data_IF_538128370675
#
_entry.id   IF_538128370675
#
_cell.length_a   1.000
_cell.length_b   1.000
_cell.length_c   1.000
_cell.angle_alpha   90.00
_cell.angle_beta   90.00
_cell.angle_gamma   90.00
#
_symmetry.space_group_name_H-M   'P 1'
#
loop_
_entity.id
_entity.type
_entity.pdbx_description
1 polymer ?
#
# COMPACT_ATOMS: atom_id res chain seq x y z
N UNK A 1 6.52 -7.28 -25.11
CA UNK A 1 6.32 -6.70 -24.39
C UNK A 1 7.03 -5.58 -24.24
N UNK A 2 6.41 -4.53 -23.73
CA UNK A 2 7.27 -2.61 -24.19
C UNK A 2 6.77 -2.31 -23.12
N UNK A 3 7.71 -1.45 -22.74
CA UNK A 3 7.17 -0.61 -21.17
C UNK A 3 7.80 0.78 -21.63
N UNK A 4 7.50 1.60 -22.30
CA UNK A 4 8.21 2.99 -22.19
C UNK A 4 7.10 4.30 -21.06
N UNK A 5 7.54 4.95 -20.40
CA UNK A 5 6.85 5.67 -19.78
C UNK A 5 7.78 7.02 -19.54
N UNK A 6 7.61 8.60 -19.49
CA UNK A 6 7.86 9.53 -19.52
C UNK A 6 6.99 10.26 -17.88
N UNK A 7 8.01 10.72 -17.21
CA UNK A 7 7.37 11.76 -15.96
C UNK A 7 8.32 12.96 -15.99
N UNK A 8 7.97 14.08 -15.46
CA UNK A 8 8.20 15.21 -14.54
C UNK A 8 8.01 15.04 -13.26
N UNK A 9 7.46 14.90 -12.71
CA UNK A 9 7.01 14.71 -11.96
C UNK A 9 6.59 13.56 -10.69
N UNK A 10 8.25 12.29 -10.34
CA UNK A 10 8.28 11.45 -9.73
C UNK A 10 7.76 11.13 -8.53
N UNK A 11 7.14 12.68 -7.78
CA UNK A 11 6.92 12.64 -6.23
C UNK A 11 6.06 11.95 -5.94
N UNK A 12 4.35 11.88 -6.06
CA UNK A 12 3.55 11.06 -5.89
C UNK A 12 4.38 9.71 -5.51
N UNK A 13 5.12 8.74 -7.09
CA UNK A 13 5.82 7.41 -7.17
C UNK A 13 6.64 7.56 -5.75
N UNK A 14 7.54 8.13 -6.20
CA UNK A 14 8.47 8.54 -5.12
C UNK A 14 8.16 8.34 -3.10
N UNK A 15 7.07 9.46 -3.09
CA UNK A 15 5.73 9.62 -1.33
C UNK A 15 5.38 7.82 -1.37
N UNK A 16 5.02 7.43 -1.80
CA UNK A 16 3.72 6.48 -2.55
C UNK A 16 5.19 5.30 -1.77
N UNK A 17 6.32 4.93 -2.84
CA UNK A 17 7.09 3.81 -2.38
C UNK A 17 8.32 4.15 -0.96
N UNK A 18 8.53 5.28 -0.62
CA UNK A 18 8.89 5.59 0.65
C UNK A 18 8.12 5.37 1.97
N UNK A 19 6.94 5.64 1.68
CA UNK A 19 5.87 4.84 2.68
C UNK A 19 5.57 3.66 3.03
N UNK A 20 6.02 2.30 2.15
CA UNK A 20 5.65 1.03 2.31
C UNK A 20 7.21 0.34 2.05
N UNK A 21 8.18 0.63 1.88
CA UNK A 21 9.54 0.59 1.78
C UNK A 21 10.26 -0.35 3.16
N UNK A 22 9.98 0.31 3.96
CA UNK A 22 10.18 -0.32 5.56
C UNK A 22 9.11 -1.39 5.93
N UNK A 23 8.18 -1.77 5.14
CA UNK A 23 7.06 -3.23 5.66
C UNK A 23 7.82 -4.23 4.78
N UNK A 24 8.12 -3.97 3.12
CA UNK A 24 8.73 -4.86 2.53
C UNK A 24 9.79 -4.15 1.47
N UNK A 25 11.03 -5.48 1.00
CA UNK A 25 11.90 -4.71 0.06
C UNK A 25 11.95 -4.84 -0.92
N UNK A 26 10.80 -5.69 -1.50
CA UNK A 26 10.44 -6.37 -2.97
C UNK A 26 8.91 -5.61 -3.30
N UNK A 27 8.56 -5.49 -4.71
CA UNK A 27 7.66 -5.16 -4.81
C UNK A 27 7.07 -5.54 -6.20
N UNK A 28 5.70 -6.05 -6.65
CA UNK A 28 5.56 -6.19 -7.95
C UNK A 28 4.89 -5.00 -8.27
N UNK A 29 5.00 -3.97 -9.81
CA UNK A 29 4.63 -3.04 -10.36
C UNK A 29 3.82 -3.76 -11.36
N UNK A 30 2.50 -3.34 -11.60
CA UNK A 30 1.43 -3.85 -12.48
C UNK A 30 1.49 -2.82 -13.10
N UNK A 31 1.52 -2.60 -14.13
CA UNK A 31 1.73 -1.07 -14.73
C UNK A 31 0.20 -1.40 -16.13
N UNK A 32 -0.32 -0.44 -15.93
CA UNK A 32 -2.05 -0.67 -17.12
C UNK A 32 -2.14 0.84 -17.36
N UNK A 33 -2.85 1.32 -18.41
CA UNK A 33 -2.98 2.09 -19.35
C UNK A 33 -3.57 3.69 -17.69
N UNK A 34 -4.30 2.99 -17.41
CA UNK A 34 -4.92 3.84 -16.44
C UNK A 34 -4.47 3.52 -15.26
N UNK A 35 -4.18 2.80 -14.95
CA UNK A 35 -3.59 2.47 -12.91
C UNK A 35 -2.28 1.61 -13.25
N UNK A 36 -1.30 2.09 -12.25
CA UNK A 36 -0.15 1.66 -11.91
C UNK A 36 -1.02 1.09 -10.42
N UNK A 37 -0.45 -0.65 -10.31
CA UNK A 37 -1.07 -0.82 -8.99
C UNK A 37 0.53 -1.30 -8.66
N UNK A 38 0.72 -1.41 -7.01
CA UNK A 38 2.23 -1.14 -6.73
C UNK A 38 1.48 -2.50 -5.47
N UNK A 39 2.15 -3.81 -5.35
CA UNK A 39 1.94 -4.65 -4.32
C UNK A 39 3.19 -5.31 -3.54
N UNK A 40 3.39 -5.46 -2.36
CA UNK A 40 4.22 -6.08 -1.57
C UNK A 40 4.25 -6.96 -1.73
N UNK A 41 5.62 -7.70 -1.86
CA UNK A 41 5.65 -9.25 -2.00
C UNK A 41 6.81 -9.83 -1.04
N UNK A 42 6.70 -10.98 -1.06
CA UNK A 42 8.23 -11.43 -0.19
C UNK A 42 8.66 -12.68 -0.91
N UNK A 43 9.38 -12.41 -1.92
CA UNK A 43 9.51 -13.94 -2.83
C UNK A 43 8.34 -13.67 -3.42
N UNK A 44 8.04 -15.36 -3.58
CA UNK A 44 7.04 -15.54 -4.45
C UNK A 44 5.43 -15.65 -3.35
N UNK A 45 5.62 -15.33 -2.00
CA UNK A 45 4.43 -15.54 -1.46
C UNK A 45 3.71 -14.27 -0.95
N UNK A 46 2.66 -13.74 -1.68
CA UNK A 46 1.68 -12.62 -1.54
C UNK A 46 1.04 -12.49 -0.98
N UNK A 47 0.19 -13.48 -0.35
CA UNK A 47 -0.44 -14.05 0.92
C UNK A 47 0.39 -13.80 2.58
N UNK A 48 1.37 -12.97 2.44
CA UNK A 48 2.44 -13.02 3.92
C UNK A 48 1.45 -11.36 4.06
N UNK A 49 1.54 -11.48 5.58
CA UNK A 49 1.04 -10.53 6.28
C UNK A 49 1.63 -9.52 7.02
N UNK A 50 1.81 -8.29 6.84
CA UNK A 50 0.44 -7.57 6.39
C UNK A 50 0.90 -7.35 5.25
N UNK A 51 -0.55 -7.12 4.05
CA UNK A 51 -0.86 -7.09 2.88
C UNK A 51 -1.39 -5.34 2.61
N UNK A 52 -0.39 -5.28 1.55
CA UNK A 52 -0.28 -3.29 0.84
C UNK A 52 -0.46 -3.62 -0.26
N UNK A 53 -1.52 -2.83 -1.32
CA UNK A 53 -1.69 -2.56 -2.44
C UNK A 53 -1.97 -1.16 -2.52
N UNK A 54 -1.11 -0.64 -3.80
CA UNK A 54 -1.09 1.02 -3.59
C UNK A 54 -1.61 0.70 -5.19
N UNK A 55 -2.51 1.81 -5.19
CA UNK A 55 -2.87 2.49 -6.66
C UNK A 55 -2.45 3.58 -7.36
N UNK A 56 -2.09 3.95 -8.55
CA UNK A 56 -1.60 5.23 -8.17
C UNK A 56 -2.27 5.31 -9.92
N UNK A 57 -3.05 6.44 -10.19
CA UNK A 57 -3.62 6.90 -11.12
C UNK A 57 -2.00 7.32 -12.26
N UNK A 58 -2.10 6.28 -13.86
CA UNK A 58 -1.42 6.46 -14.27
C UNK A 58 -1.11 8.03 -15.06
N UNK A 59 -2.38 8.66 -15.65
CA UNK A 59 -1.68 10.14 -15.73
C UNK A 59 -1.87 11.18 -14.65
N UNK A 60 -1.95 10.98 -13.30
CA UNK A 60 -0.87 12.10 -12.60
C UNK A 60 0.51 11.91 -12.42
N UNK A 61 0.62 10.25 -12.90
CA UNK A 61 2.44 10.15 -12.59
C UNK A 61 3.40 10.92 -13.71
N UNK A 62 2.30 10.23 -15.02
CA UNK A 62 3.65 10.00 -16.46
C UNK A 62 2.79 10.60 -17.56
N UNK A 63 3.33 11.32 -18.34
CA UNK A 63 2.89 12.50 -19.20
C UNK A 63 2.80 11.70 -20.73
N UNK A 64 3.79 10.70 -20.89
CA UNK A 64 4.13 9.66 -22.12
C UNK A 64 4.16 8.20 -21.24
N UNK A 65 2.97 7.45 -21.84
CA UNK A 65 2.77 5.73 -21.52
C UNK A 65 2.46 5.33 -22.55
N UNK A 66 3.39 4.38 -23.18
CA UNK A 66 3.65 3.39 -23.39
C UNK A 66 3.54 1.98 -23.22
N UNK A 67 2.50 1.09 -22.98
CA UNK A 67 2.42 -0.30 -22.58
C UNK A 67 1.86 -1.70 -23.87
N UNK A 68 3.05 -2.17 -23.91
CA UNK A 68 2.33 -3.41 -24.84
C UNK A 68 2.47 -4.98 -24.20
N UNK A 69 1.81 -5.70 -23.88
CA UNK A 69 2.17 -6.90 -23.30
C UNK A 69 1.37 -8.02 -24.61
N UNK A 70 2.58 -9.01 -24.39
CA UNK A 70 1.85 -10.35 -25.73
C UNK A 70 1.05 -10.90 -24.99
N UNK A 71 0.08 -10.85 -24.00
CA UNK A 71 -0.85 -11.86 -23.14
C UNK A 71 -2.14 -11.20 -22.21
N UNK A 72 -1.98 -9.54 -22.57
CA UNK A 72 -2.42 -9.18 -21.59
C UNK A 72 -2.51 -7.84 -21.79
N UNK A 73 -3.42 -7.12 -21.11
CA UNK A 73 -2.88 -5.36 -20.99
C UNK A 73 -2.43 -4.84 -20.09
N UNK A 74 -1.68 -5.61 -19.36
CA UNK A 74 -0.68 -5.28 -18.30
C UNK A 74 0.44 -5.75 -18.47
N UNK A 75 1.65 -5.10 -17.94
CA UNK A 75 3.00 -5.88 -17.52
C UNK A 75 3.12 -5.49 -16.21
N UNK A 76 3.53 -6.60 -15.55
CA UNK A 76 3.49 -6.96 -14.15
C UNK A 76 5.70 -7.09 -14.30
N UNK A 77 6.03 -6.20 -13.76
CA UNK A 77 7.78 -6.77 -12.35
C UNK A 77 8.08 -6.75 -11.23
N UNK A 78 8.82 -7.55 -10.38
CA UNK A 78 9.12 -8.05 -9.54
C UNK A 78 10.49 -6.65 -9.40
N UNK A 79 10.37 -5.85 -8.69
CA UNK A 79 11.84 -5.30 -8.24
C UNK A 79 12.23 -4.79 -6.59
N UNK A 80 13.30 -4.83 -6.24
CA UNK A 80 13.31 -4.03 -5.50
C UNK A 80 13.32 -2.82 -4.97
N UNK A 81 12.62 -2.20 -4.02
CA UNK A 81 12.24 -0.88 -3.76
C UNK A 81 13.10 0.58 -3.77
N UNK A 82 14.13 -0.17 -2.73
CA UNK A 82 15.37 0.50 -2.01
C UNK A 82 15.88 1.35 -3.14
N UNK A 83 16.58 0.26 -4.46
CA UNK A 83 16.97 0.32 -5.88
C UNK A 83 16.09 1.81 -6.44
N UNK A 84 14.91 1.35 -6.71
CA UNK A 84 14.04 2.26 -7.45
C UNK A 84 13.81 3.98 -6.48
N UNK A 85 13.62 3.87 -5.07
CA UNK A 85 13.65 4.67 -4.50
C UNK A 85 14.95 5.63 -4.78
N UNK A 86 16.03 5.47 -4.56
CA UNK A 86 17.70 6.08 -4.64
C UNK A 86 18.05 5.97 -6.06
N UNK A 87 17.69 6.02 -7.02
CA UNK A 87 17.32 6.27 -8.41
C UNK A 87 16.10 7.38 -8.70
N UNK A 88 15.43 7.60 -8.11
CA UNK A 88 13.84 8.67 -8.11
C UNK A 88 14.59 9.74 -7.04
N UNK A 89 15.60 9.50 -6.03
CA UNK A 89 16.23 10.36 -5.45
C UNK A 89 17.55 11.20 -6.17
N UNK A 90 18.07 9.95 -7.06
CA UNK A 90 19.16 10.93 -7.09
C UNK A 90 18.94 12.19 -8.97
N UNK A 91 17.79 11.34 -9.44
CA UNK A 91 16.99 11.89 -10.70
C UNK A 91 16.31 13.26 -9.91
N UNK A 92 15.81 13.45 -8.47
CA UNK A 92 15.48 14.80 -7.89
C UNK A 92 16.53 15.89 -8.08
N UNK A 93 17.57 14.50 -7.14
CA UNK A 93 19.33 15.88 -7.16
C UNK A 93 19.59 16.53 -8.33
N UNK A 94 19.45 15.69 -9.64
CA UNK A 94 20.07 16.41 -10.57
C UNK A 94 19.11 17.34 -11.41
N UNK A 95 18.16 17.56 -10.55
CA UNK A 95 17.58 19.13 -11.42
C UNK A 95 17.28 18.29 -13.08
N UNK A 96 16.56 16.94 -13.36
CA UNK A 96 16.42 17.10 -14.86
C UNK A 96 15.34 17.39 -15.42
N UNK A 97 15.16 17.56 -16.56
CA UNK A 97 13.95 18.25 -16.74
C UNK A 97 12.84 16.79 -17.01
N UNK A 98 13.25 15.33 -17.52
CA UNK A 98 12.01 14.50 -17.50
C UNK A 98 12.82 13.25 -16.79
N UNK A 99 12.31 11.96 -16.67
CA UNK A 99 12.84 10.99 -16.66
C UNK A 99 11.89 9.91 -17.17
N UNK A 100 12.69 9.48 -18.05
CA UNK A 100 12.07 7.74 -18.91
C UNK A 100 12.95 6.45 -18.50
N UNK A 101 11.40 5.43 -18.33
CA UNK A 101 11.46 4.41 -17.66
C UNK A 101 11.16 3.79 -18.91
N UNK A 102 12.17 2.41 -19.22
CA UNK A 102 11.94 1.40 -20.37
C UNK A 102 12.52 0.36 -19.33
N UNK A 103 11.71 -0.88 -19.96
CA UNK A 103 11.49 -1.94 -19.57
C UNK A 103 12.53 -2.71 -20.75
N UNK A 104 13.57 -3.52 -20.09
CA UNK A 104 14.71 -3.65 -21.27
C UNK A 104 15.06 -5.58 -21.05
N UNK A 105 15.35 -6.18 -21.76
CA UNK A 105 15.74 -7.55 -21.09
C UNK A 105 17.27 -7.40 -21.33
N UNK A 106 17.41 -8.42 -20.40
CA UNK A 106 18.97 -8.50 -20.09
C UNK A 106 19.72 -9.29 -21.51
N UNK A 107 20.28 -9.13 -22.03
CA UNK A 107 20.55 -10.04 -23.24
C UNK A 107 21.84 -11.08 -22.67
N UNK A 108 21.71 -12.40 -22.77
CA UNK A 108 22.32 -13.22 -22.43
C UNK A 108 23.48 -13.63 -23.15
N UNK A 109 24.21 -12.57 -23.64
CA UNK A 109 25.46 -12.58 -24.80
C UNK A 109 26.89 -11.59 -24.15
N UNK A 110 27.58 -12.68 -23.37
CA UNK A 110 29.16 -12.76 -23.60
C UNK A 110 29.35 -11.97 -22.08
N UNK A 111 29.62 -13.00 -21.06
CA UNK A 111 31.00 -13.21 -20.34
C UNK A 111 30.32 -14.47 -19.27
N UNK A 112 31.19 -15.50 -19.42
CA UNK A 112 30.82 -16.35 -17.94
C UNK A 112 31.58 -15.87 -17.11
N UNK A 113 31.18 -15.21 -15.82
CA UNK A 113 31.73 -14.52 -14.48
C UNK A 113 30.82 -14.20 -13.89
N UNK A 114 29.70 -13.82 -14.17
CA UNK A 114 28.29 -12.61 -13.60
C UNK A 114 26.94 -14.05 -13.87
N UNK A 115 27.32 -14.57 -12.63
CA UNK A 115 26.05 -15.38 -12.47
C UNK A 115 25.12 -14.55 -12.08
N UNK A 116 23.84 -14.17 -13.09
CA UNK A 116 22.64 -13.75 -13.40
C UNK A 116 21.36 -14.61 -12.49
N UNK A 117 22.11 -15.31 -10.99
CA UNK A 117 21.39 -15.98 -10.12
C UNK A 117 20.09 -15.55 -9.85
N UNK A 118 18.91 -16.09 -10.06
CA UNK A 118 17.60 -16.28 -9.81
C UNK A 118 16.82 -15.39 -11.01
N UNK A 119 16.47 -15.79 -12.25
CA UNK A 119 15.17 -15.87 -12.61
C UNK A 119 14.83 -14.02 -12.99
N UNK A 120 15.92 -13.22 -12.82
CA UNK A 120 15.89 -11.91 -13.50
C UNK A 120 16.35 -11.43 -14.67
N UNK A 121 15.75 -11.57 -16.06
CA UNK A 121 16.02 -11.59 -17.26
C UNK A 121 15.62 -10.39 -17.83
N UNK A 122 15.07 -9.54 -16.91
CA UNK A 122 15.13 -7.83 -17.76
C UNK A 122 15.73 -7.42 -16.67
N UNK A 123 15.24 -5.68 -16.95
CA UNK A 123 16.26 -4.40 -16.22
C UNK A 123 14.88 -3.04 -16.55
N UNK A 124 14.42 -3.00 -15.22
CA UNK A 124 13.59 -1.22 -15.50
C UNK A 124 14.86 -1.02 -15.39
N UNK A 125 14.94 -0.18 -16.73
CA UNK A 125 15.98 1.02 -16.99
C UNK A 125 15.22 2.36 -16.74
N UNK A 126 16.09 3.44 -15.90
CA UNK A 126 15.66 4.90 -16.18
C UNK A 126 16.88 5.54 -16.43
N UNK A 127 16.36 6.50 -17.35
CA UNK A 127 17.09 7.83 -17.99
C UNK A 127 16.74 8.75 -17.99
N UNK A 128 17.87 9.96 -17.72
CA UNK A 128 17.82 11.15 -17.35
C UNK A 128 18.55 11.84 -17.51
N UNK A 129 18.41 13.36 -17.62
CA UNK A 129 19.94 13.97 -18.14
C UNK A 129 20.22 15.44 -17.73
N UNK A 130 21.22 16.12 -17.55
CA UNK A 130 21.31 17.02 -16.48
C UNK A 130 22.17 18.09 -17.32
N UNK A 131 22.24 19.40 -17.24
CA UNK A 131 23.49 20.11 -17.67
C UNK A 131 24.19 20.08 -16.73
N UNK A 132 25.84 20.21 -16.41
CA UNK A 132 26.98 20.25 -16.01
C UNK A 132 26.94 22.09 -15.94
N UNK A 133 27.81 22.24 -14.49
CA UNK A 133 28.11 23.75 -14.86
C UNK A 133 28.75 24.40 -16.03
N UNK A 134 29.21 23.69 -16.96
CA UNK A 134 29.64 23.69 -17.97
C UNK A 134 28.98 24.16 -19.38
N UNK A 135 27.76 23.63 -18.96
CA UNK A 135 26.76 23.61 -20.27
C UNK A 135 26.47 22.39 -20.59
N UNK A 136 28.07 21.39 -20.26
CA UNK A 136 27.59 19.82 -21.13
C UNK A 136 26.54 19.05 -20.36
N UNK A 137 25.50 18.51 -21.20
CA UNK A 137 24.61 17.36 -21.54
C UNK A 137 24.99 16.19 -20.29
N UNK A 138 25.02 16.06 -19.47
CA UNK A 138 25.34 14.63 -18.57
C UNK A 138 23.86 13.62 -18.81
N UNK A 139 23.62 12.61 -19.36
CA UNK A 139 23.36 11.47 -19.80
C UNK A 139 23.25 10.27 -18.58
N UNK A 140 22.26 10.22 -17.96
CA UNK A 140 22.71 9.27 -16.47
C UNK A 140 21.00 7.90 -17.38
N UNK A 141 22.41 6.66 -16.53
CA UNK A 141 21.41 5.73 -16.71
C UNK A 141 21.47 4.56 -15.73
N UNK A 142 20.15 3.98 -15.22
CA UNK A 142 20.36 3.23 -14.28
C UNK A 142 19.49 1.92 -14.42
N UNK A 143 20.03 0.82 -14.34
CA UNK A 143 19.40 -0.47 -14.92
C UNK A 143 19.16 -1.01 -13.51
N UNK A 144 17.76 -0.91 -13.11
CA UNK A 144 17.34 -2.19 -11.92
C UNK A 144 16.92 -3.51 -12.36
N UNK A 145 17.57 -4.22 -11.53
CA UNK A 145 17.35 -5.81 -12.20
C UNK A 145 15.90 -6.07 -11.96
N UNK A 146 14.91 -6.72 -12.84
CA UNK A 146 13.44 -6.76 -12.65
C UNK A 146 13.24 -8.40 -13.05
N UNK A 147 12.44 -8.96 -12.35
CA UNK A 147 12.03 -10.09 -12.77
C UNK A 147 10.10 -9.88 -13.28
N UNK A 148 10.16 -10.63 -14.79
CA UNK A 148 9.14 -10.27 -15.43
C UNK A 148 7.65 -11.18 -14.80
N UNK A 149 6.88 -10.93 -13.76
CA UNK A 149 5.92 -11.41 -13.37
C UNK A 149 4.88 -12.59 -14.46
N UNK A 150 4.29 -13.11 -14.50
CA UNK A 150 3.06 -13.89 -15.10
C UNK A 150 1.96 -13.94 -14.08
N UNK A 151 0.70 -13.46 -14.27
CA UNK A 151 -0.27 -13.73 -14.02
C UNK A 151 -1.48 -14.71 -14.53
N UNK A 152 -1.36 -15.92 -14.60
CA UNK A 152 -2.00 -16.93 -15.24
C UNK A 152 -3.64 -16.87 -14.95
N UNK A 153 -3.43 -16.74 -13.38
CA UNK A 153 -4.81 -17.24 -12.49
C UNK A 153 -5.53 -15.78 -12.44
N UNK A 154 -4.71 -14.58 -12.38
CA UNK A 154 -5.37 -12.89 -11.70
C UNK A 154 -5.15 -13.32 -10.13
N UNK A 155 -4.24 -14.13 -9.68
CA UNK A 155 -4.10 -14.50 -8.73
C UNK A 155 -3.46 -13.37 -7.82
N UNK A 156 -3.06 -12.30 -8.52
CA UNK A 156 -2.31 -10.73 -8.10
C UNK A 156 -3.98 -9.77 -7.46
N UNK A 157 -5.17 -10.00 -7.15
CA UNK A 157 -6.31 -9.33 -6.84
C UNK A 157 -6.01 -8.91 -5.41
N UNK A 158 -6.44 -7.54 -5.48
CA UNK A 158 -6.68 -7.22 -3.83
C UNK A 158 -7.84 -7.86 -3.33
N UNK A 159 -7.15 -8.10 -1.74
CA UNK A 159 -8.22 -8.84 -0.99
C UNK A 159 -9.55 -8.59 -1.11
N UNK A 160 -10.62 -9.33 -1.45
CA UNK A 160 -11.64 -8.75 -1.38
C UNK A 160 -12.07 -9.18 0.00
N UNK A 161 -12.76 -8.36 0.64
CA UNK A 161 -13.89 -8.84 2.26
C UNK A 161 -15.06 -9.25 1.86
N UNK A 162 -15.47 -10.22 2.08
CA UNK A 162 -17.23 -10.21 2.06
C UNK A 162 -18.02 -9.87 3.22
N UNK A 163 -17.24 -9.73 4.48
CA UNK A 163 -18.05 -9.21 5.29
C UNK A 163 -18.72 -7.92 5.24
N UNK A 164 -19.57 -7.36 5.85
CA UNK A 164 -19.53 -6.06 6.39
C UNK A 164 -18.89 -5.82 7.89
N UNK A 165 -17.92 -4.47 7.79
CA UNK A 165 -17.41 -4.37 8.86
C UNK A 165 -17.81 -2.82 9.08
N UNK A 166 -16.82 -2.69 10.00
CA UNK A 166 -17.33 -1.12 10.64
C UNK A 166 -15.94 -0.13 9.93
N UNK A 167 -16.58 0.92 9.15
CA UNK A 167 -16.28 2.23 8.71
C UNK A 167 -15.91 3.34 9.78
N UNK A 168 -14.45 3.47 10.06
CA UNK A 168 -14.19 4.41 11.07
C UNK A 168 -13.56 5.58 9.91
N UNK A 169 -13.94 6.31 9.95
CA UNK A 169 -13.22 8.12 9.60
C UNK A 169 -12.49 7.92 10.56
N UNK A 170 -10.95 7.99 10.22
CA UNK A 170 -9.42 8.23 11.48
C UNK A 170 -9.22 9.97 11.18
N UNK A 171 -9.54 10.59 12.34
CA UNK A 171 -9.24 11.81 13.09
C UNK A 171 -7.31 11.80 12.73
N UNK A 172 -6.56 12.50 11.92
CA UNK A 172 -5.27 12.71 11.69
C UNK A 172 -4.26 12.74 13.19
N UNK A 173 -4.76 12.68 14.00
CA UNK A 173 -4.10 12.77 16.02
C UNK A 173 -4.48 11.52 16.08
N UNK A 174 -4.86 10.20 15.25
CA UNK A 174 -5.04 9.19 15.09
C UNK A 174 -3.96 8.24 15.11
N UNK A 175 -3.08 9.06 14.53
CA UNK A 175 -1.16 8.70 14.71
C UNK A 175 -0.73 8.59 15.29
N UNK A 176 -0.84 8.81 16.86
CA UNK A 176 -0.81 9.37 17.80
C UNK A 176 -0.85 8.03 18.96
N UNK A 177 -1.87 7.07 18.29
CA UNK A 177 -2.29 6.08 19.08
C UNK A 177 -1.45 5.23 18.75
N UNK A 178 -0.74 5.32 17.71
CA UNK A 178 0.40 4.19 17.22
C UNK A 178 1.14 4.18 18.09
N UNK A 179 2.04 5.43 18.17
CA UNK A 179 3.18 5.84 19.47
C UNK A 179 2.80 5.57 20.61
N UNK A 180 1.72 5.56 20.97
CA UNK A 180 1.42 5.38 22.58
C UNK A 180 1.20 3.48 22.93
N UNK A 181 0.83 3.10 21.89
CA UNK A 181 1.38 1.57 21.84
C UNK A 181 2.60 1.17 21.36
N UNK A 182 3.03 1.57 21.06
CA UNK A 182 4.55 1.28 21.36
C UNK A 182 6.00 1.60 22.18
N UNK A 183 5.14 1.84 23.15
CA UNK A 183 5.71 1.86 24.51
C UNK A 183 5.74 0.77 25.18
N UNK A 184 4.73 0.02 24.66
CA UNK A 184 4.48 -1.29 25.79
C UNK A 184 4.86 -2.42 24.70
N UNK A 185 6.08 -2.59 23.63
CA UNK A 185 6.61 -3.59 22.92
C UNK A 185 8.12 -4.56 23.80
N UNK A 186 8.03 -3.88 24.70
CA UNK A 186 8.95 -4.52 25.46
C UNK A 186 8.99 -5.93 26.32
N UNK A 187 8.31 -6.49 25.75
CA UNK A 187 7.60 -7.95 26.27
C UNK A 187 7.70 -8.63 25.25
N UNK A 188 8.46 -10.05 25.29
CA UNK A 188 8.73 -11.03 24.41
C UNK A 188 7.22 -11.77 24.12
N UNK A 189 6.54 -11.59 25.11
CA UNK A 189 4.87 -12.12 25.04
C UNK A 189 3.65 -11.05 24.75
N UNK A 190 4.47 -9.87 24.37
CA UNK A 190 3.20 -8.96 24.35
C UNK A 190 3.30 -8.39 22.47
N UNK A 191 3.53 -9.59 22.15
CA UNK A 191 3.14 -9.36 20.23
C UNK A 191 2.07 -8.85 19.97
N UNK A 192 1.18 -9.04 20.69
CA UNK A 192 -0.67 -9.49 20.51
C UNK A 192 -1.12 -8.20 20.67
N UNK A 193 -2.16 -7.53 20.08
CA UNK A 193 -2.71 -6.16 20.60
C UNK A 193 -4.26 -6.71 19.77
N UNK A 194 -5.14 -6.42 21.02
CA UNK A 194 -6.68 -7.22 20.79
C UNK A 194 -7.28 -5.27 19.87
N UNK A 195 -8.05 -5.61 18.66
CA UNK A 195 -8.49 -4.27 18.80
C UNK A 195 -10.17 -4.64 19.16
N UNK A 196 -10.47 -3.67 19.54
CA UNK A 196 -11.91 -3.93 20.10
C UNK A 196 -13.14 -2.33 19.32
N UNK A 197 -13.70 -2.80 18.40
CA UNK A 197 -14.60 -1.78 17.86
C UNK A 197 -15.90 -1.89 18.39
N UNK A 198 -16.97 -0.93 18.65
CA UNK A 198 -18.17 -0.85 19.03
C UNK A 198 -19.15 0.46 17.72
N UNK A 199 -19.77 -0.05 17.50
CA UNK A 199 -21.25 1.27 16.95
C UNK A 199 -21.67 1.95 18.56
N UNK A 200 -22.35 1.50 19.37
CA UNK A 200 -22.87 1.80 20.50
C UNK A 200 -22.46 3.27 21.19
N UNK A 201 -23.14 4.22 21.70
CA UNK A 201 -22.64 5.12 21.99
C UNK A 201 -21.51 5.88 21.61
N UNK A 202 -21.76 6.30 20.75
CA UNK A 202 -20.85 7.04 19.64
C UNK A 202 -19.25 6.80 19.22
N UNK A 203 -19.57 5.33 19.43
CA UNK A 203 -18.44 4.76 18.16
C UNK A 203 -17.08 4.52 19.00
N UNK A 204 -17.19 3.34 19.40
CA UNK A 204 -16.02 3.11 20.69
C UNK A 204 -14.72 2.28 19.59
N UNK A 205 -13.87 2.83 19.59
CA UNK A 205 -12.77 1.97 19.36
C UNK A 205 -11.19 2.35 20.39
N UNK A 206 -11.29 0.84 20.61
CA UNK A 206 -10.00 0.31 21.92
C UNK A 206 -8.94 -0.52 21.34
N UNK A 207 -7.75 -0.22 21.83
CA UNK A 207 -7.09 -1.37 21.60
C UNK A 207 -6.19 -2.33 23.73
N UNK A 208 -6.01 -3.20 23.64
CA UNK A 208 -6.36 -3.67 24.47
C UNK A 208 -4.73 -4.76 24.65
N UNK A 209 -3.75 -4.57 25.67
CA UNK A 209 -2.85 -5.12 25.60
C UNK A 209 -2.73 -5.77 26.84
N UNK A 210 -2.45 -7.00 27.03
CA UNK A 210 -2.41 -7.80 28.19
C UNK A 210 -1.42 -8.99 28.16
N UNK A 211 -0.73 -9.21 29.31
CA UNK A 211 0.36 -10.11 29.61
C UNK A 211 -0.56 -10.71 30.48
N UNK A 212 -0.50 -12.23 30.81
CA UNK A 212 -0.75 -12.96 31.68
C UNK A 212 -0.33 -12.64 33.01
N UNK A 213 -0.53 -11.86 34.64
CA UNK A 213 -0.07 -12.10 35.80
C UNK A 213 0.54 -10.97 35.45
N UNK A 214 0.88 -10.12 34.55
CA UNK A 214 1.51 -8.81 34.79
C UNK A 214 0.69 -7.43 34.42
N UNK A 215 0.10 -7.28 33.47
CA UNK A 215 -0.66 -6.14 33.19
C UNK A 215 -1.62 -6.42 32.06
N UNK A 216 -2.83 -5.11 32.13
CA UNK A 216 -3.54 -4.92 31.18
C UNK A 216 -3.86 -3.60 30.61
N UNK A 217 -3.44 -2.99 29.58
CA UNK A 217 -3.21 -1.63 29.42
C UNK A 217 -4.58 -1.53 28.13
N UNK A 218 -5.40 -0.86 28.56
CA UNK A 218 -6.68 -0.19 27.82
C UNK A 218 -6.51 0.99 27.30
N UNK A 219 -5.95 1.19 25.37
CA UNK A 219 -6.03 2.62 24.87
C UNK A 219 -7.38 2.55 24.22
N UNK A 220 -8.41 3.58 24.47
CA UNK A 220 -9.74 4.22 23.82
C UNK A 220 -9.28 5.23 23.27
N UNK A 221 -9.87 5.38 21.90
CA UNK A 221 -10.41 6.82 20.98
C UNK A 221 -11.91 7.33 21.98
N UNK A 222 -10.98 8.64 22.29
CA UNK A 222 -11.90 9.82 23.43
C UNK A 222 -12.98 10.07 22.77
N UNK A 223 -12.47 10.65 21.44
CA UNK A 223 -13.00 11.52 20.66
C UNK A 223 -14.62 10.72 19.77
N UNK A 224 -15.43 11.79 18.82
CA UNK A 224 -16.28 11.00 18.06
C UNK A 224 -15.70 10.38 16.89
N UNK A 225 -15.84 9.39 16.02
CA UNK A 225 -15.52 8.63 14.89
C UNK A 225 -16.93 8.82 14.29
N UNK A 226 -16.66 9.44 12.97
CA UNK A 226 -17.73 9.19 11.62
C UNK A 226 -17.54 7.81 11.34
N UNK A 227 -18.87 7.29 11.72
CA UNK A 227 -18.74 5.61 11.49
C UNK A 227 -20.18 5.54 10.19
N UNK A 228 -19.84 4.99 9.13
CA UNK A 228 -20.92 4.92 8.21
C UNK A 228 -21.26 3.53 7.91
N UNK A 229 -22.13 2.66 7.05
CA UNK A 229 -22.64 1.83 7.41
C UNK A 229 -22.68 1.11 5.47
N UNK A 230 -22.14 0.04 5.42
CA UNK A 230 -22.00 -0.57 3.82
C UNK A 230 -23.71 -0.40 3.35
N UNK A 231 -23.79 0.33 2.14
CA UNK A 231 -24.34 0.53 1.40
C UNK A 231 -24.88 -1.09 0.46
N UNK A 232 -26.00 -1.95 0.69
CA UNK A 232 -25.81 -3.31 -0.36
C UNK A 232 -26.49 -3.00 -1.04
N UNK A 233 -25.98 -2.83 -2.64
CA UNK A 233 -26.80 -2.90 -4.03
C UNK A 233 -25.45 -4.47 -4.12
N UNK A 234 -26.02 -5.43 -5.10
CA UNK A 234 -25.59 -6.84 -4.76
C UNK A 234 -24.06 -6.73 -6.09
N UNK A 235 -23.70 -5.31 -5.93
CA UNK A 235 -22.75 -5.27 -7.14
C UNK A 235 -21.29 -4.39 -6.55
N UNK A 236 -21.54 -3.50 -5.79
CA UNK A 236 -20.45 -2.67 -4.82
C UNK A 236 -19.50 -3.58 -4.16
N UNK A 237 -18.33 -2.63 -4.62
CA UNK A 237 -17.15 -3.68 -3.83
C UNK A 237 -16.78 -2.69 -2.72
N UNK A 238 -16.03 -3.51 -1.77
CA UNK A 238 -15.43 -2.72 -0.32
C UNK A 238 -15.04 -1.71 -0.97
N UNK A 239 -13.84 -0.87 -2.00
CA UNK A 239 -13.29 -0.29 -2.81
C UNK A 239 -14.69 1.22 -2.71
N UNK A 240 -15.86 1.00 -3.22
CA UNK A 240 -16.81 2.06 -3.54
C UNK A 240 -17.25 2.50 -2.95
N UNK A 241 -17.95 1.67 -1.63
CA UNK A 241 -18.08 2.07 -0.04
C UNK A 241 -17.12 3.41 0.60
N UNK A 242 -15.89 2.25 0.91
CA UNK A 242 -14.52 3.66 1.13
C UNK A 242 -14.32 4.86 -0.05
N UNK A 243 -14.75 4.83 -0.84
CA UNK A 243 -15.18 6.05 -1.81
C UNK A 243 -16.41 7.16 -1.29
N UNK A 244 -17.07 6.63 -1.68
CA UNK A 244 -18.27 7.20 -0.98
C UNK A 244 -18.83 7.85 -0.05
N UNK A 245 -17.58 7.38 1.44
CA UNK A 245 -17.24 7.54 2.11
C UNK A 245 -16.73 9.03 2.50
N UNK A 246 -15.84 9.01 1.28
CA UNK A 246 -14.87 10.27 1.23
C UNK A 246 -15.39 11.60 -0.05
N UNK A 247 -16.58 11.38 -0.24
CA UNK A 247 -17.25 11.73 -1.31
C UNK A 247 -18.76 12.31 -0.22
N UNK A 248 -18.80 11.91 1.01
CA UNK A 248 -20.33 12.27 1.40
C UNK A 248 -20.33 13.18 1.79
N UNK A 249 -21.32 14.89 1.23
CA UNK A 249 -21.83 15.74 1.54
C UNK A 249 -23.85 14.84 1.83
N UNK A 250 -23.72 15.35 3.08
CA UNK A 250 -25.20 15.16 3.60
C UNK A 250 -26.35 14.58 2.51
N UNK A 251 -26.73 13.50 2.75
CA UNK A 251 -28.32 12.45 2.60
C UNK A 251 -28.58 11.87 3.40
N UNK A 252 -29.63 11.82 4.11
CA UNK A 252 -29.98 10.96 5.09
C UNK A 252 -30.83 10.08 4.71
N UNK A 253 -30.74 8.80 4.81
CA UNK A 253 -31.21 7.58 4.77
C UNK A 253 -31.19 6.54 5.84
N UNK A 254 -32.52 5.76 5.53
CA UNK A 254 -32.62 5.08 7.20
C UNK A 254 -32.52 3.71 6.48
N UNK A 255 -32.10 2.51 7.18
CA UNK A 255 -32.25 1.05 7.47
C UNK A 255 -32.22 -0.14 6.70
N UNK A 256 -31.18 -1.42 7.85
CA UNK A 256 -31.60 -2.41 8.53
C UNK A 256 -30.76 -3.75 7.44
N UNK A 257 -30.12 -4.18 8.14
CA UNK A 257 -29.50 -5.48 7.85
C UNK A 257 -28.21 -5.80 9.12
N UNK A 258 -28.94 -7.31 9.54
CA UNK A 258 -27.87 -7.57 10.62
C UNK A 258 -26.28 -7.00 10.82
N UNK A 259 -26.31 -6.09 11.42
CA UNK A 259 -24.79 -5.44 11.67
C UNK A 259 -24.05 -6.09 12.70
N UNK A 260 -22.88 -6.21 12.59
CA UNK A 260 -21.87 -6.77 13.90
C UNK A 260 -22.03 -5.26 14.45
N UNK A 261 -22.81 -5.43 16.20
CA UNK A 261 -22.73 -4.30 16.49
C UNK A 261 -21.15 -4.04 17.36
N UNK A 262 -20.50 -5.03 17.28
CA UNK A 262 -19.02 -5.27 18.13
C UNK A 262 -18.52 -6.41 17.51
N UNK A 263 -17.28 -6.16 17.74
CA UNK A 263 -16.08 -6.78 16.87
C UNK A 263 -14.89 -6.64 17.88
N UNK A 264 -14.05 -7.64 18.33
CA UNK A 264 -12.88 -8.06 18.85
C UNK A 264 -11.80 -9.41 17.87
N UNK A 265 -11.17 -8.73 17.71
CA UNK A 265 -10.39 -9.42 17.38
C UNK A 265 -8.56 -9.33 17.58
N UNK A 266 -7.43 -10.13 17.63
CA UNK A 266 -6.04 -10.33 17.95
C UNK A 266 -5.55 -9.81 16.93
N UNK A 267 -4.42 -9.03 16.53
CA UNK A 267 -3.42 -8.99 15.47
C UNK A 267 -1.68 -8.70 16.35
N UNK A 268 -0.90 -9.23 15.49
CA UNK A 268 0.39 -8.96 15.48
C UNK A 268 0.76 -7.47 15.48
N UNK A 269 1.08 -6.72 17.05
CA UNK A 269 1.05 -5.71 17.28
C UNK A 269 2.41 -4.96 16.58
N UNK A 270 3.22 -5.83 15.72
CA UNK A 270 4.26 -5.28 14.83
C UNK A 270 3.76 -4.66 13.59
N UNK A 271 3.09 -5.94 13.22
CA UNK A 271 2.13 -5.35 12.08
C UNK A 271 1.59 -4.32 11.64
N UNK A 272 0.49 -3.94 12.79
CA UNK A 272 -0.31 -2.85 13.20
C UNK A 272 0.73 -1.66 13.37
N UNK A 273 1.88 -1.88 13.93
CA UNK A 273 2.87 -0.36 14.35
C UNK A 273 3.23 -0.28 12.72
N UNK A 274 3.27 -1.23 11.72
CA UNK A 274 4.30 -1.18 10.48
C UNK A 274 3.12 0.07 9.28
N UNK A 275 1.74 0.33 10.03
CA UNK A 275 0.98 0.89 9.10
C UNK A 275 1.04 2.69 9.77
N UNK A 276 1.64 2.72 10.73
CA UNK A 276 1.86 4.22 11.41
C UNK A 276 2.29 5.15 10.23
N UNK A 277 3.45 4.90 9.49
CA UNK A 277 3.70 6.10 9.00
C UNK A 277 3.07 6.17 7.50
N UNK A 278 2.56 5.44 7.11
CA UNK A 278 1.21 5.39 6.24
C UNK A 278 0.39 6.43 6.50
N UNK A 279 -0.73 6.12 8.12
CA UNK A 279 -1.34 6.63 8.48
C UNK A 279 -1.19 8.16 8.70
N UNK A 280 0.14 8.43 9.35
CA UNK A 280 0.66 9.29 9.51
C UNK A 280 1.06 10.55 8.59
N UNK A 281 0.72 9.90 7.38
CA UNK A 281 1.61 10.80 5.81
C UNK A 281 0.09 11.01 4.84
N UNK A 282 -0.84 9.70 4.91
CA UNK A 282 -1.87 10.01 4.32
C UNK A 282 -3.27 10.97 4.37
N UNK A 283 -3.91 11.92 3.57
CA UNK A 283 -5.07 13.20 4.66
C UNK A 283 -5.99 13.01 4.78
N UNK A 284 -6.55 11.60 4.22
CA UNK A 284 -7.65 11.31 4.61
C UNK A 284 -7.70 9.02 4.91
N UNK A 285 -7.93 9.02 5.92
CA UNK A 285 -7.81 7.72 6.40
C UNK A 285 -9.16 6.85 6.68
N UNK A 286 -9.31 5.76 6.40
CA UNK A 286 -10.47 5.09 6.69
C UNK A 286 -10.03 3.24 7.19
N UNK A 287 -10.39 3.31 8.67
CA UNK A 287 -10.05 2.13 9.31
C UNK A 287 -11.32 1.15 8.96
N UNK A 288 -11.22 0.25 8.05
CA UNK A 288 -12.40 -0.83 8.28
C UNK A 288 -12.00 -1.73 9.26
N UNK A 289 -13.49 -2.52 10.04
CA UNK A 289 -12.81 -3.32 11.06
C UNK A 289 -13.86 -4.18 10.70
N UNK A 290 -13.55 -5.70 10.12
CA UNK A 290 -14.13 -6.87 9.90
C UNK A 290 -14.33 -8.02 11.36
N UNK A 291 -15.03 -8.72 11.00
CA UNK A 291 -15.50 -9.77 12.40
C UNK A 291 -13.89 -10.38 12.85
N UNK A 292 -12.98 -10.64 12.14
CA UNK A 292 -11.73 -11.24 12.10
C UNK A 292 -10.56 -10.87 11.31
N UNK A 293 -10.75 -9.44 11.12
CA UNK A 293 -9.84 -8.61 10.20
C UNK A 293 -9.98 -7.35 10.05
N UNK A 294 -8.70 -6.46 10.22
CA UNK A 294 -9.03 -4.75 9.37
C UNK A 294 -8.06 -4.37 8.16
N UNK A 295 -8.71 -3.55 7.84
CA UNK A 295 -7.74 -2.41 6.96
C UNK A 295 -7.70 -1.17 6.85
N UNK A 296 -6.72 -0.65 6.53
CA UNK A 296 -6.60 0.70 6.50
C UNK A 296 -6.51 1.08 5.12
N UNK A 297 -7.55 1.89 4.40
CA UNK A 297 -7.37 2.52 3.25
C UNK A 297 -7.63 4.23 3.22
N UNK A 298 -6.11 4.51 2.76
CA UNK A 298 -5.80 5.54 2.85
C UNK A 298 -5.45 6.45 1.50
N UNK A 299 -5.66 7.70 1.24
CA UNK A 299 -5.99 8.90 0.37
C UNK A 299 -4.36 9.53 0.67
N UNK A 300 -3.74 9.61 -0.18
CA UNK A 300 -1.97 10.50 0.01
C UNK A 300 -2.42 11.90 0.08
N UNK A 301 -3.28 12.67 -0.83
CA UNK A 301 -3.22 14.14 -0.74
C UNK A 301 -4.39 14.62 -0.77
N UNK A 302 -5.75 13.67 -0.90
CA UNK A 302 -6.93 14.09 -0.98
C UNK A 302 -7.62 13.98 -2.51
N UNK A 303 -6.64 13.45 -3.47
CA UNK A 303 -7.12 13.75 -4.78
C UNK A 303 -7.77 12.76 -5.59
N UNK A 304 -7.61 11.50 -4.47
CA UNK A 304 -8.10 10.18 -5.16
C UNK A 304 -6.69 9.42 -6.04
N UNK A 305 -5.62 10.11 -6.77
CA UNK A 305 -5.18 9.83 -7.55
C UNK A 305 -3.91 8.31 -6.97
N UNK A 306 -3.92 8.75 -5.03
CA UNK A 306 -2.72 7.73 -4.54
C UNK A 306 -3.46 7.16 -4.01
N UNK A 307 -4.04 6.41 -4.38
CA UNK A 307 -4.73 5.26 -2.91
C UNK A 307 -3.82 4.29 -2.25
N UNK A 308 -3.42 3.85 -1.11
CA UNK A 308 -2.56 2.71 0.08
C UNK A 308 -3.88 2.09 0.62
N UNK A 309 -3.62 0.93 0.13
CA UNK A 309 -4.76 -0.29 1.09
C UNK A 309 -3.69 -1.08 2.10
N UNK A 310 -4.05 -1.23 3.02
CA UNK A 310 -2.84 -2.07 4.23
C UNK A 310 -4.13 -3.19 4.99
N UNK A 311 -3.74 -4.40 4.71
CA UNK A 311 -4.69 -5.30 5.53
C UNK A 311 -3.64 -6.13 6.50
N UNK A 312 -4.95 -6.42 7.67
CA UNK A 312 -3.86 -7.27 8.57
C UNK A 312 -5.66 -8.12 9.18
N UNK A 313 -5.05 -10.01 8.91
CA UNK A 313 -5.70 -10.75 9.70
C UNK A 313 -5.76 -10.99 10.98
N UNK A 314 -7.10 -11.12 11.39
CA UNK A 314 -6.90 -11.41 12.84
C UNK A 314 -6.18 -12.85 13.62
N UNK A 315 -5.29 -13.16 14.28
CA UNK A 315 -4.31 -13.94 14.87
C UNK A 315 -5.18 -14.94 14.99
N UNK A 316 -4.73 -16.17 14.21
CA UNK A 316 -5.33 -17.34 14.81
C UNK A 316 -4.31 -18.34 15.16
N UNK A 317 -4.29 -18.52 16.48
CA UNK A 317 -3.67 -19.49 17.01
C UNK A 317 -3.74 -20.97 16.31
N UNK A 318 -3.22 -21.52 15.33
CA UNK A 318 -2.67 -22.37 14.89
C UNK A 318 -3.16 -23.56 16.25
N UNK A 319 -4.29 -24.31 15.91
CA UNK A 319 -4.83 -25.57 16.47
C UNK A 319 -3.55 -26.53 16.17
#
# INVERSE_FOLDING_TARGET
>A
MRLKLMTRNPEPLKETLSLIAHVRKFIILKFTNDELTIILVNGQTISLEPQVWCKVKMSSLFESIIIESKQGSAVLIELNVDLLLQTLRNFDKANSEGLNLKLQRTETSGKPGVNTKVGRTASLALYYSNLNINANVINHTFKIPAKIVKDPINVLHEPQRPHLGFFFKMPHEFVTMFKRLEKFKKTPSGDLVTIKASKLNKAYLGFILEEEGKYKVTLSWNGTIEVAEKFVSDSQSSEDAVHELRSQADEDYYHLGNTVEQAAFKVKLKDWQLASKIVGRCKDVVLDIGPNDCSLHCDLDGTGDVEIAYFINGYRSSV
#
